data_IF_244748807313
#
_entry.id   IF_244748807313
#
_cell.length_a   1.000
_cell.length_b   1.000
_cell.length_c   1.000
_cell.angle_alpha   90.00
_cell.angle_beta   90.00
_cell.angle_gamma   90.00
#
_symmetry.space_group_name_H-M   'P 1'
#
loop_
_entity.id
_entity.type
_entity.pdbx_description
1 polymer ?
#
# COMPACT_ATOMS: atom_id res chain seq x y z
N UNK A 1 1.87 37.66 -40.77
CA UNK A 1 2.20 37.87 -39.48
C UNK A 1 0.71 38.14 -38.84
N UNK A 2 0.29 37.02 -38.19
CA UNK A 2 -1.09 36.85 -37.09
C UNK A 2 -1.02 37.14 -35.53
N UNK A 3 -0.82 38.52 -35.49
CA UNK A 3 -1.05 39.14 -33.52
C UNK A 3 -1.09 38.22 -32.96
N UNK A 4 -0.45 36.75 -32.99
CA UNK A 4 -0.94 35.98 -31.28
C UNK A 4 -1.11 36.53 -30.27
N UNK A 5 -2.28 36.93 -29.63
CA UNK A 5 -2.64 37.20 -28.36
C UNK A 5 -1.69 36.61 -27.08
N UNK A 6 -0.60 36.74 -26.24
CA UNK A 6 -0.38 36.37 -25.59
C UNK A 6 -1.49 35.88 -24.44
N UNK A 7 -1.56 34.95 -23.53
CA UNK A 7 -2.45 34.36 -22.58
C UNK A 7 -1.86 34.91 -21.26
N UNK A 8 -1.94 36.17 -20.92
CA UNK A 8 -0.72 36.10 -19.57
C UNK A 8 -1.34 35.57 -18.75
N UNK A 9 -3.04 35.59 -18.42
CA UNK A 9 -3.60 35.09 -16.75
C UNK A 9 -3.77 33.72 -17.27
N UNK A 10 -4.10 33.24 -18.01
CA UNK A 10 -3.83 31.84 -18.41
C UNK A 10 -3.41 30.61 -17.45
N UNK A 11 -3.52 30.50 -16.47
CA UNK A 11 -3.35 29.24 -15.45
C UNK A 11 -3.55 27.72 -15.49
N UNK A 12 -4.61 27.34 -16.13
CA UNK A 12 -4.86 26.14 -16.36
C UNK A 12 -5.43 26.08 -17.84
N UNK A 13 -5.05 25.30 -18.31
CA UNK A 13 -5.03 24.45 -19.57
C UNK A 13 -5.65 23.34 -19.61
N UNK A 14 -6.98 23.14 -19.79
CA UNK A 14 -7.56 21.54 -19.76
C UNK A 14 -8.40 21.34 -20.96
N UNK A 15 -7.83 20.61 -22.00
CA UNK A 15 -8.47 19.74 -22.99
C UNK A 15 -8.14 18.29 -22.99
N UNK A 16 -9.18 17.91 -21.51
CA UNK A 16 -9.28 16.25 -21.88
C UNK A 16 -9.88 16.18 -22.75
N UNK A 17 -9.87 14.63 -23.33
CA UNK A 17 -11.13 14.41 -24.14
C UNK A 17 -11.19 14.87 -25.38
N UNK A 18 -10.08 15.32 -25.74
CA UNK A 18 -9.77 16.46 -26.98
C UNK A 18 -9.51 15.19 -27.91
N UNK A 19 -10.29 14.00 -28.10
CA UNK A 19 -9.27 13.20 -29.42
C UNK A 19 -9.16 13.31 -30.44
N UNK A 20 -9.29 14.76 -31.18
CA UNK A 20 -8.88 14.49 -32.39
C UNK A 20 -7.50 15.33 -32.34
N UNK A 21 -6.76 16.22 -31.25
CA UNK A 21 -5.79 16.56 -30.91
C UNK A 21 -4.75 15.61 -31.36
N UNK A 22 -4.29 15.90 -32.00
CA UNK A 22 -2.70 14.98 -32.81
C UNK A 22 -1.66 16.02 -32.32
N UNK A 23 -1.21 17.10 -31.93
CA UNK A 23 -0.12 17.76 -31.63
C UNK A 23 -0.57 19.16 -30.71
N UNK A 24 0.09 19.48 -29.38
CA UNK A 24 -0.67 20.74 -28.80
C UNK A 24 0.85 21.54 -28.26
N UNK A 25 0.48 22.92 -29.03
CA UNK A 25 1.84 24.16 -29.06
C UNK A 25 1.55 25.54 -28.53
N UNK A 26 2.49 26.20 -28.61
CA UNK A 26 1.77 27.56 -28.61
C UNK A 26 2.48 28.03 -27.06
N UNK A 27 3.25 26.99 -26.46
CA UNK A 27 3.43 27.51 -24.91
C UNK A 27 4.09 28.61 -24.20
N UNK A 28 4.80 29.00 -25.47
CA UNK A 28 5.37 30.79 -25.59
C UNK A 28 4.33 31.47 -25.55
N UNK A 29 3.06 31.33 -25.61
CA UNK A 29 1.90 32.33 -25.46
C UNK A 29 1.50 32.27 -24.15
N UNK A 30 2.04 30.88 -23.13
CA UNK A 30 1.19 30.52 -22.12
C UNK A 30 2.34 30.61 -20.99
N UNK A 31 2.62 31.62 -20.88
CA UNK A 31 3.90 32.05 -19.85
C UNK A 31 3.75 32.06 -18.15
N UNK A 32 1.94 32.41 -17.46
CA UNK A 32 1.97 31.83 -16.64
C UNK A 32 0.88 30.57 -15.86
N UNK A 33 1.41 29.73 -16.97
CA UNK A 33 0.49 28.14 -17.39
C UNK A 33 1.50 27.75 -16.04
N UNK A 34 0.54 26.81 -14.77
CA UNK A 34 0.33 26.11 -13.84
C UNK A 34 0.18 24.79 -13.88
N UNK A 35 -1.02 24.64 -14.64
CA UNK A 35 -1.81 23.17 -14.98
C UNK A 35 -1.81 22.65 -16.56
N UNK A 36 -1.35 21.86 -17.01
CA UNK A 36 -2.02 21.52 -18.16
C UNK A 36 -2.29 19.94 -18.16
N UNK A 37 -3.69 19.90 -18.88
CA UNK A 37 -4.41 18.79 -18.74
C UNK A 37 -4.74 18.03 -19.78
N UNK A 38 -4.44 17.05 -20.38
CA UNK A 38 -4.78 16.41 -21.83
C UNK A 38 -5.11 15.04 -21.86
N UNK A 39 -5.33 14.71 -20.44
CA UNK A 39 -6.54 13.11 -20.18
C UNK A 39 -6.91 12.19 -21.39
N UNK A 40 -6.75 11.59 -22.01
CA UNK A 40 -7.72 11.03 -22.66
C UNK A 40 -7.91 11.59 -24.04
N UNK A 41 -6.54 12.61 -24.11
CA UNK A 41 -6.14 12.92 -26.05
C UNK A 41 -5.70 11.49 -26.38
N UNK A 42 -6.81 10.73 -27.32
CA UNK A 42 -6.13 9.53 -27.68
C UNK A 42 -5.55 9.50 -29.00
N UNK A 43 -5.19 10.62 -29.61
CA UNK A 43 -4.54 10.65 -30.54
C UNK A 43 -3.73 11.78 -31.17
N UNK A 44 -3.34 12.22 -29.12
CA UNK A 44 -1.98 13.09 -29.12
C UNK A 44 -0.80 12.20 -29.39
N UNK A 45 0.26 12.83 -30.76
CA UNK A 45 1.51 12.02 -30.64
C UNK A 45 2.42 12.99 -29.77
N UNK A 46 2.33 14.39 -29.49
CA UNK A 46 3.48 14.36 -28.94
C UNK A 46 2.74 16.08 -27.89
N UNK A 47 3.39 16.57 -27.29
CA UNK A 47 3.43 17.80 -26.65
C UNK A 47 4.78 18.74 -26.75
N UNK A 48 4.50 19.74 -27.66
CA UNK A 48 5.55 20.47 -28.21
C UNK A 48 6.45 21.08 -27.41
N UNK A 49 8.01 21.13 -28.21
CA UNK A 49 8.91 21.17 -27.28
C UNK A 49 9.52 22.74 -26.30
N UNK A 50 8.74 23.52 -27.15
CA UNK A 50 8.33 24.87 -26.23
C UNK A 50 7.73 24.66 -25.10
N UNK A 51 7.32 23.28 -24.25
CA UNK A 51 6.87 23.39 -23.31
C UNK A 51 7.50 24.11 -22.22
N UNK A 52 8.64 23.41 -22.32
CA UNK A 52 10.09 24.34 -21.23
C UNK A 52 10.13 25.84 -21.31
N UNK A 53 8.89 26.44 -21.95
CA UNK A 53 8.85 27.72 -21.16
C UNK A 53 7.76 28.29 -20.26
N UNK A 54 6.94 26.90 -20.39
CA UNK A 54 5.58 27.07 -18.94
C UNK A 54 6.50 27.25 -17.51
N UNK A 55 7.37 28.02 -17.54
CA UNK A 55 8.13 27.92 -16.07
C UNK A 55 7.15 27.63 -14.83
N UNK A 56 6.01 28.06 -14.81
CA UNK A 56 5.18 28.12 -13.84
C UNK A 56 4.22 26.71 -13.70
N UNK A 57 4.89 25.96 -14.74
CA UNK A 57 3.99 24.42 -14.18
C UNK A 57 4.28 24.07 -13.58
N UNK A 58 3.09 23.49 -12.64
CA UNK A 58 3.29 22.17 -11.52
C UNK A 58 2.70 21.07 -12.01
N UNK A 59 2.03 21.21 -12.56
CA UNK A 59 1.05 20.01 -12.47
C UNK A 59 0.60 19.62 -14.13
N UNK A 60 1.11 18.24 -14.67
CA UNK A 60 0.91 17.61 -15.92
C UNK A 60 0.30 16.42 -15.62
N UNK A 61 -0.85 16.51 -16.70
CA UNK A 61 -1.88 14.91 -16.46
C UNK A 61 -1.88 14.54 -18.50
N UNK A 62 -0.93 13.56 -18.63
CA UNK A 62 -1.02 13.43 -19.81
C UNK A 62 -1.76 11.78 -19.95
N UNK A 63 -2.54 11.53 -18.83
CA UNK A 63 -3.27 9.77 -18.68
C UNK A 63 -4.11 9.52 -19.96
N UNK A 64 -4.21 8.41 -20.18
CA UNK A 64 -5.33 8.00 -21.77
C UNK A 64 -4.40 8.73 -22.82
N UNK A 65 -3.41 8.84 -23.10
CA UNK A 65 -2.88 9.49 -24.61
C UNK A 65 -2.05 8.23 -25.13
N UNK A 66 -3.04 7.44 -25.19
CA UNK A 66 -2.48 5.96 -25.85
C UNK A 66 -1.65 6.31 -27.25
N UNK A 67 -1.41 6.83 -28.08
CA UNK A 67 -0.37 7.40 -28.92
C UNK A 67 0.60 8.27 -28.72
N UNK A 68 0.89 8.99 -27.79
CA UNK A 68 1.71 9.54 -27.70
C UNK A 68 3.51 8.93 -27.47
N UNK A 69 4.01 9.08 -28.44
CA UNK A 69 5.22 8.55 -29.40
C UNK A 69 6.63 8.45 -27.97
N UNK A 70 6.52 9.60 -27.29
CA UNK A 70 7.15 10.37 -26.74
C UNK A 70 7.08 11.48 -25.74
N UNK A 71 7.55 11.04 -24.13
CA UNK A 71 7.28 12.10 -23.11
C UNK A 71 9.00 12.93 -23.69
N UNK A 72 8.40 14.37 -24.08
CA UNK A 72 9.51 14.93 -24.59
C UNK A 72 10.62 14.87 -23.28
N UNK A 73 12.05 14.64 -24.28
CA UNK A 73 13.31 14.99 -23.07
C UNK A 73 13.02 16.44 -22.18
N UNK A 74 13.08 17.32 -22.77
CA UNK A 74 12.08 18.48 -22.16
C UNK A 74 11.51 18.54 -20.38
N UNK A 75 10.60 17.26 -21.00
CA UNK A 75 10.01 17.54 -19.49
C UNK A 75 10.62 17.20 -18.42
N UNK A 76 11.94 16.78 -17.97
CA UNK A 76 13.06 16.90 -17.24
C UNK A 76 13.65 18.06 -16.84
N UNK A 77 13.57 19.07 -17.83
CA UNK A 77 13.58 20.40 -17.87
C UNK A 77 12.88 21.43 -16.91
N UNK A 78 11.55 21.06 -16.96
CA UNK A 78 10.40 21.61 -16.27
C UNK A 78 10.78 21.80 -14.25
N UNK A 79 11.70 22.52 -14.39
CA UNK A 79 12.12 22.50 -13.27
C UNK A 79 10.73 22.91 -11.33
N UNK A 80 9.94 22.86 -12.19
CA UNK A 80 8.64 23.15 -10.70
C UNK A 80 7.47 22.53 -11.21
N UNK A 81 7.33 20.96 -11.93
CA UNK A 81 6.50 19.95 -11.76
C UNK A 81 6.83 19.61 -10.80
N UNK A 82 5.45 19.54 -10.31
CA UNK A 82 5.30 18.26 -9.12
C UNK A 82 4.51 17.30 -9.10
N UNK A 83 3.48 17.36 -10.40
CA UNK A 83 3.07 16.36 -10.18
C UNK A 83 2.72 15.72 -11.48
N UNK A 84 3.06 14.72 -12.21
CA UNK A 84 3.01 14.25 -13.29
C UNK A 84 2.18 12.63 -13.69
N UNK A 85 1.03 12.75 -14.28
CA UNK A 85 0.08 11.21 -14.35
C UNK A 85 0.59 11.34 -15.93
N UNK A 86 0.72 10.08 -16.01
CA UNK A 86 0.75 9.12 -17.44
C UNK A 86 0.71 8.03 -17.95
N UNK A 87 -0.39 7.92 -17.05
CA UNK A 87 -1.31 6.29 -16.62
C UNK A 87 -1.90 6.06 -18.38
N UNK A 88 -1.76 4.81 -18.72
CA UNK A 88 -2.68 4.45 -19.96
C UNK A 88 -1.96 4.72 -20.81
N UNK A 89 -0.83 5.32 -21.20
CA UNK A 89 0.12 5.70 -22.59
C UNK A 89 0.99 4.60 -23.17
N UNK A 90 0.73 3.45 -22.43
CA UNK A 90 1.13 2.92 -23.67
C UNK A 90 3.00 2.70 -23.87
N UNK A 91 3.22 2.95 -22.57
CA UNK A 91 4.90 3.07 -22.88
C UNK A 91 5.46 2.39 -22.71
N UNK A 92 5.13 0.59 -22.13
CA UNK A 92 5.90 -0.30 -23.13
C UNK A 92 6.29 -1.45 -24.25
N UNK A 93 5.12 -0.64 -25.06
CA UNK A 93 5.49 -0.95 -26.53
C UNK A 93 6.86 -0.01 -26.90
N UNK A 94 7.46 1.06 -26.80
CA UNK A 94 8.64 1.71 -26.78
C UNK A 94 10.12 1.08 -26.84
N UNK A 95 9.76 -0.49 -26.43
CA UNK A 95 10.71 -1.27 -25.96
C UNK A 95 11.15 -2.02 -27.17
N UNK A 96 10.41 -2.28 -28.69
CA UNK A 96 10.44 -2.92 -29.33
C UNK A 96 11.25 -3.15 -30.29
N UNK A 97 12.21 -1.48 -30.00
CA UNK A 97 13.38 -1.58 -30.91
C UNK A 97 14.84 -2.13 -30.33
N UNK A 98 15.26 -3.11 -31.54
CA UNK A 98 15.80 -4.38 -30.36
C UNK A 98 17.59 -3.50 -30.63
N UNK A 99 17.80 -2.53 -29.81
CA UNK A 99 19.28 -2.42 -29.27
C UNK A 99 19.21 -2.33 -27.85
N UNK A 100 20.77 -2.29 -27.20
CA UNK A 100 20.53 -2.61 -26.22
C UNK A 100 21.34 -1.17 -25.48
N UNK A 101 20.35 -0.31 -25.43
CA UNK A 101 19.85 0.57 -23.97
C UNK A 101 18.70 0.24 -24.09
N UNK A 102 19.03 -0.62 -22.38
CA UNK A 102 18.15 -0.51 -21.43
C UNK A 102 17.25 0.53 -21.01
N UNK A 103 15.95 0.46 -21.52
CA UNK A 103 15.07 1.33 -20.88
C UNK A 103 15.18 2.99 -20.90
N UNK A 104 13.78 3.31 -21.19
CA UNK A 104 13.41 4.45 -21.20
C UNK A 104 14.30 5.78 -20.23
N UNK A 105 14.75 6.77 -21.75
CA UNK A 105 14.74 7.44 -20.78
C UNK A 105 13.86 8.49 -20.69
N UNK A 106 12.95 8.32 -19.78
CA UNK A 106 11.65 9.20 -19.51
C UNK A 106 12.68 10.23 -17.88
N UNK A 107 13.44 11.30 -18.94
CA UNK A 107 13.77 12.27 -17.97
C UNK A 107 12.52 12.55 -17.69
N UNK A 108 12.74 12.51 -16.11
CA UNK A 108 11.46 12.81 -15.49
C UNK A 108 11.50 14.17 -14.45
N UNK A 109 11.42 15.40 -14.22
CA UNK A 109 12.22 16.32 -13.43
C UNK A 109 11.90 15.85 -11.90
N UNK A 110 13.15 16.55 -11.82
CA UNK A 110 13.97 16.64 -10.93
C UNK A 110 12.80 17.06 -9.20
N UNK A 111 12.01 17.92 -9.91
CA UNK A 111 11.32 18.53 -8.70
C UNK A 111 10.36 17.77 -8.90
N UNK A 112 9.87 16.50 -9.24
CA UNK A 112 8.49 15.65 -8.79
C UNK A 112 8.82 15.19 -7.49
N UNK A 113 7.34 15.50 -7.00
CA UNK A 113 6.60 14.85 -5.99
C UNK A 113 5.97 13.57 -5.82
N UNK A 114 5.26 13.68 -6.82
CA UNK A 114 3.86 12.53 -7.35
C UNK A 114 4.13 12.73 -8.70
N UNK A 115 4.32 10.80 -8.80
CA UNK A 115 4.54 10.68 -9.78
C UNK A 115 3.45 9.23 -10.27
N UNK A 116 2.62 9.18 -11.56
CA UNK A 116 1.65 8.11 -11.68
C UNK A 116 1.72 7.64 -12.86
N UNK A 117 2.37 6.12 -13.30
CA UNK A 117 2.33 5.43 -14.46
C UNK A 117 1.55 4.33 -14.00
N UNK A 118 0.39 4.31 -13.63
CA UNK A 118 -0.61 3.46 -13.89
C UNK A 118 -0.70 2.37 -15.40
N UNK A 119 -1.48 1.49 -15.66
CA UNK A 119 -1.90 0.71 -17.21
C UNK A 119 -0.74 1.09 -18.12
N UNK A 120 0.36 1.10 -18.28
CA UNK A 120 1.81 1.43 -19.11
C UNK A 120 2.33 0.26 -19.33
N UNK A 121 1.41 -1.38 -19.12
CA UNK A 121 2.36 -2.33 -19.75
C UNK A 121 3.91 -3.07 -18.84
N UNK A 122 3.93 -2.32 -17.73
CA UNK A 122 5.45 -2.03 -17.71
C UNK A 122 5.53 -3.13 -16.99
N UNK A 123 7.25 -4.02 -17.23
CA UNK A 123 7.52 -5.10 -16.65
C UNK A 123 8.80 -4.80 -15.54
N UNK A 124 9.18 -5.47 -14.97
CA UNK A 124 10.31 -5.20 -13.64
C UNK A 124 11.44 -4.86 -14.63
N UNK A 125 11.96 -5.25 -15.66
CA UNK A 125 13.33 -5.06 -16.51
C UNK A 125 12.76 -3.94 -17.32
N UNK A 126 11.40 -3.38 -17.29
CA UNK A 126 11.14 -1.99 -17.71
C UNK A 126 12.00 -1.32 -16.79
N UNK A 127 11.57 -0.67 -15.43
CA UNK A 127 12.46 0.26 -14.64
C UNK A 127 13.87 0.28 -14.72
N UNK A 128 14.52 1.54 -14.92
CA UNK A 128 15.89 1.74 -15.20
C UNK A 128 16.75 0.60 -13.54
N UNK A 129 18.11 1.18 -14.30
CA UNK A 129 18.80 0.48 -12.49
C UNK A 129 18.77 1.85 -11.33
N UNK A 130 18.35 2.69 -11.45
CA UNK A 130 18.22 3.77 -10.38
C UNK A 130 17.42 5.17 -10.49
N UNK A 131 16.80 5.41 -9.38
CA UNK A 131 16.06 6.73 -9.26
C UNK A 131 16.33 7.52 -8.63
N UNK A 132 17.73 7.24 -8.13
CA UNK A 132 18.49 8.93 -7.44
C UNK A 132 18.02 10.33 -6.78
N UNK A 133 18.07 10.65 -8.64
CA UNK A 133 17.62 12.28 -9.04
C UNK A 133 16.68 12.27 -8.96
N UNK A 134 15.34 11.69 -8.73
CA UNK A 134 14.14 12.06 -8.19
C UNK A 134 13.83 11.80 -6.58
N UNK A 135 15.04 13.02 -5.83
CA UNK A 135 14.89 13.01 -4.60
C UNK A 135 13.68 13.58 -3.90
N UNK A 136 13.00 14.33 -4.92
CA UNK A 136 12.06 14.81 -4.20
C UNK A 136 10.70 14.11 -4.44
N UNK A 137 10.93 12.69 -4.97
CA UNK A 137 9.38 12.04 -4.84
C UNK A 137 9.18 11.37 -3.25
N UNK A 138 7.98 11.50 -3.59
CA UNK A 138 7.33 11.28 -1.92
C UNK A 138 6.01 10.30 -2.54
N UNK A 139 5.23 10.20 -3.85
CA UNK A 139 3.85 9.46 -3.85
C UNK A 139 4.49 8.55 -5.60
N UNK A 140 4.62 7.24 -5.28
CA UNK A 140 5.09 6.77 -6.53
C UNK A 140 3.53 5.38 -6.83
N UNK A 141 2.87 5.75 -8.15
CA UNK A 141 1.87 4.59 -8.47
C UNK A 141 2.09 3.94 -9.71
N UNK A 142 2.03 2.67 -9.38
CA UNK A 142 2.76 2.05 -10.45
C UNK A 142 1.57 0.85 -10.87
N UNK A 143 0.19 0.74 -10.39
CA UNK A 143 -0.60 -0.09 -10.38
C UNK A 143 -1.22 -0.46 -12.25
N UNK A 144 -1.91 -1.36 -11.87
CA UNK A 144 -2.17 -2.45 -13.36
C UNK A 144 -1.56 -2.52 -13.56
N UNK A 145 0.39 -2.81 -13.81
CA UNK A 145 1.63 -2.74 -14.83
C UNK A 145 2.00 -4.53 -14.17
N UNK A 146 2.04 -5.37 -15.28
CA UNK A 146 2.71 -6.43 -15.02
C UNK A 146 4.16 -6.49 -14.61
N UNK A 147 4.52 -5.55 -13.63
CA UNK A 147 5.30 -5.41 -12.72
C UNK A 147 5.57 -7.54 -11.51
N UNK A 148 6.50 -7.75 -12.23
CA UNK A 148 7.16 -9.08 -11.54
C UNK A 148 7.79 -8.93 -10.35
N UNK A 149 8.34 -8.12 -9.42
CA UNK A 149 9.05 -7.58 -8.37
C UNK A 149 9.32 -6.40 -8.37
N UNK A 150 9.47 -6.23 -7.66
CA UNK A 150 9.88 -4.72 -6.79
C UNK A 150 10.97 -3.87 -7.46
N UNK A 151 11.19 -3.18 -8.33
CA UNK A 151 12.44 -2.59 -9.02
C UNK A 151 13.34 -1.92 -8.25
N UNK A 152 14.81 -2.48 -8.73
CA UNK A 152 15.75 -1.78 -8.15
C UNK A 152 15.66 -0.33 -7.48
N UNK A 153 15.83 0.25 -8.68
CA UNK A 153 15.23 2.33 -8.75
C UNK A 153 14.16 2.47 -7.54
N UNK A 154 13.43 1.42 -7.75
CA UNK A 154 12.50 2.07 -6.36
C UNK A 154 12.86 2.25 -4.77
N UNK A 155 13.83 1.17 -4.81
CA UNK A 155 14.48 0.80 -3.65
C UNK A 155 15.21 2.21 -3.30
N UNK A 156 16.11 2.57 -3.83
CA UNK A 156 16.73 3.74 -4.00
C UNK A 156 15.96 5.31 -3.63
N UNK A 157 14.49 5.39 -3.88
CA UNK A 157 13.98 6.36 -3.12
C UNK A 157 14.22 7.39 -1.90
N UNK A 158 14.68 8.19 -1.37
CA UNK A 158 15.23 8.66 -0.38
C UNK A 158 13.95 9.22 0.15
N UNK A 159 13.10 9.51 -0.45
CA UNK A 159 12.31 10.38 0.76
C UNK A 159 10.60 9.74 0.35
N UNK A 160 10.42 8.50 -0.46
CA UNK A 160 9.53 7.99 -1.36
C UNK A 160 8.38 7.27 0.04
N UNK A 161 7.00 7.70 0.09
CA UNK A 161 6.44 7.90 1.32
C UNK A 161 4.68 6.82 0.85
N UNK A 162 5.04 7.15 0.14
CA UNK A 162 3.48 6.55 -0.81
C UNK A 162 3.89 5.38 -1.83
N UNK A 163 4.09 4.21 -1.97
CA UNK A 163 3.96 3.14 -3.18
C UNK A 163 2.74 2.42 -3.45
N UNK A 164 2.16 2.63 -4.72
CA UNK A 164 1.18 1.73 -4.82
C UNK A 164 1.63 0.89 -6.13
N UNK A 165 1.34 -0.49 -6.04
CA UNK A 165 1.25 -1.57 -6.75
C UNK A 165 0.18 -2.52 -6.92
N UNK A 166 -1.56 -1.98 -6.90
CA UNK A 166 -2.20 -2.89 -7.25
C UNK A 166 -2.76 -3.34 -8.56
N UNK A 167 -3.16 -4.23 -8.25
CA UNK A 167 -3.73 -4.95 -9.59
C UNK A 167 -2.50 -5.11 -10.89
N UNK A 168 -1.06 -4.93 -10.27
CA UNK A 168 0.25 -5.50 -10.63
C UNK A 168 -0.10 -7.33 -10.88
N UNK A 169 -0.62 -7.73 -11.86
CA UNK A 169 -1.19 -8.94 -12.21
C UNK A 169 -0.15 -10.20 -12.38
N UNK A 170 1.11 -9.62 -12.30
CA UNK A 170 2.56 -10.68 -12.21
C UNK A 170 3.07 -10.63 -11.44
N UNK A 171 2.97 -9.67 -9.98
CA UNK A 171 3.91 -9.26 -8.90
C UNK A 171 3.89 -10.67 -7.75
N UNK A 172 4.95 -11.02 -7.77
CA UNK A 172 5.19 -12.29 -7.07
C UNK A 172 6.28 -11.56 -5.69
N UNK A 173 6.89 -10.64 -5.78
CA UNK A 173 7.36 -10.56 -4.78
C UNK A 173 7.73 -8.94 -4.64
N UNK A 174 7.55 -8.48 -3.21
CA UNK A 174 8.18 -6.96 -2.50
C UNK A 174 9.10 -7.01 -1.72
N UNK A 175 10.59 -6.97 -2.11
CA UNK A 175 11.47 -6.99 -1.01
C UNK A 175 12.16 -6.20 -0.80
N UNK A 176 12.81 -5.50 0.55
CA UNK A 176 13.19 -4.34 0.95
C UNK A 176 12.87 -2.68 0.29
N UNK A 177 11.46 -2.74 0.62
CA UNK A 177 10.97 -1.59 0.05
C UNK A 177 11.86 -0.63 0.67
N UNK A 178 11.99 0.76 0.52
CA UNK A 178 12.24 2.23 1.29
C UNK A 178 11.64 2.30 2.23
N UNK A 179 12.78 2.53 3.67
CA UNK A 179 12.44 2.62 4.81
C UNK A 179 11.83 3.82 5.10
N UNK A 180 11.46 4.85 4.08
CA UNK A 180 10.49 5.68 4.35
C UNK A 180 9.27 5.64 4.04
N UNK A 181 8.64 4.98 3.90
CA UNK A 181 7.34 4.75 3.24
C UNK A 181 6.39 4.41 4.72
N UNK A 182 5.49 5.14 4.40
CA UNK A 182 4.18 5.03 4.99
C UNK A 182 3.19 4.37 4.85
N UNK A 183 2.80 4.66 3.59
CA UNK A 183 1.89 3.43 2.62
C UNK A 183 2.24 2.91 1.78
N UNK A 184 1.86 1.35 1.75
CA UNK A 184 2.01 0.30 0.53
C UNK A 184 0.53 -0.12 0.46
N UNK A 185 0.36 -0.07 -1.27
CA UNK A 185 -0.36 -0.61 -1.45
C UNK A 185 -0.33 -1.76 -3.00
N UNK A 186 -0.59 -3.24 -2.32
CA UNK A 186 -0.24 -4.48 -3.11
C UNK A 186 -1.49 -5.26 -3.26
N UNK A 187 -2.73 -4.57 -2.95
CA UNK A 187 -3.90 -5.24 -3.25
C UNK A 187 -4.01 -5.53 -4.49
N UNK A 188 -4.77 -6.97 -5.09
CA UNK A 188 -4.93 -7.67 -6.59
C UNK A 188 -6.15 -8.40 -6.64
N UNK A 189 -7.50 -7.65 -7.42
CA UNK A 189 -8.81 -7.81 -7.51
C UNK A 189 -8.87 -9.48 -8.58
N UNK A 190 -7.53 -9.37 -9.16
CA UNK A 190 -7.85 -10.86 -10.22
C UNK A 190 -7.21 -12.03 -9.19
N UNK A 191 -6.75 -11.94 -8.31
CA UNK A 191 -6.26 -13.16 -7.28
C UNK A 191 -5.39 -13.79 -8.03
N UNK A 192 -4.13 -13.24 -9.23
CA UNK A 192 -3.06 -13.69 -10.05
C UNK A 192 -2.22 -13.04 -10.47
N UNK A 193 -1.05 -13.26 -10.52
CA UNK A 193 -0.26 -14.56 -9.57
C UNK A 193 -0.55 -14.38 -7.88
N UNK A 194 -0.56 -14.76 -7.55
CA UNK A 194 -0.04 -14.77 -5.84
C UNK A 194 1.28 -14.31 -6.05
N UNK A 195 0.94 -12.82 -5.23
CA UNK A 195 2.20 -12.42 -4.35
C UNK A 195 2.70 -13.61 -3.32
N UNK A 196 4.50 -14.35 -3.66
CA UNK A 196 4.55 -15.23 -2.63
C UNK A 196 5.37 -14.89 -1.54
N UNK A 197 5.99 -13.83 -1.69
CA UNK A 197 7.12 -13.38 -0.86
C UNK A 197 7.15 -11.62 -0.66
N UNK A 198 7.04 -10.74 0.37
CA UNK A 198 7.38 -9.92 0.94
C UNK A 198 8.25 -9.93 1.93
N UNK A 199 9.11 -9.25 1.96
CA UNK A 199 10.50 -8.69 2.84
C UNK A 199 10.63 -7.29 2.81
N UNK A 200 10.29 -6.98 4.46
CA UNK A 200 10.58 -5.80 4.89
C UNK A 200 11.66 -5.78 5.80
N UNK A 201 12.47 -4.65 5.74
CA UNK A 201 14.29 -4.31 6.58
C UNK A 201 13.26 -4.43 8.11
N UNK A 202 14.16 -4.81 9.24
CA UNK A 202 13.34 -4.73 10.59
C UNK A 202 13.60 -3.23 10.93
N UNK A 203 14.06 -2.45 10.54
CA UNK A 203 14.90 -1.53 11.12
C UNK A 203 13.34 -0.15 10.17
N UNK A 204 12.67 -0.57 9.44
CA UNK A 204 11.51 -0.10 8.97
C UNK A 204 10.51 0.61 9.73
N UNK A 205 9.94 1.90 9.80
CA UNK A 205 9.02 2.36 10.62
C UNK A 205 7.51 1.86 10.53
N UNK A 206 6.09 1.34 11.44
CA UNK A 206 5.28 1.09 10.69
C UNK A 206 4.30 1.57 9.76
N UNK A 207 3.99 0.75 8.80
CA UNK A 207 3.07 1.58 7.52
C UNK A 207 1.49 0.90 7.29
N UNK A 208 0.96 1.85 6.91
CA UNK A 208 -0.26 1.12 5.70
C UNK A 208 0.08 0.18 5.09
N UNK A 209 -0.38 -0.90 5.51
CA UNK A 209 -0.16 -2.11 4.36
C UNK A 209 -1.52 -2.60 3.79
N UNK A 210 -2.17 -2.18 2.87
CA UNK A 210 -3.02 -2.85 2.02
C UNK A 210 -2.68 -3.66 0.96
N UNK A 211 -2.94 -5.16 1.05
CA UNK A 211 -2.74 -6.33 0.79
C UNK A 211 -4.50 -7.20 0.72
N UNK A 212 -4.33 -7.76 0.11
CA UNK A 212 -5.48 -8.84 -0.29
C UNK A 212 -5.06 -10.32 0.61
N UNK A 213 -5.38 -10.22 1.89
CA UNK A 213 -5.36 -11.27 3.07
C UNK A 213 -5.94 -12.34 2.84
N UNK A 214 -7.17 -12.12 1.77
CA UNK A 214 -8.12 -13.94 1.78
C UNK A 214 -7.60 -14.02 0.74
N UNK A 215 -6.70 -14.24 -0.05
CA UNK A 215 -6.45 -14.77 -1.64
C UNK A 215 -5.06 -15.65 -1.14
N UNK A 216 -4.76 -14.83 0.05
CA UNK A 216 -3.48 -16.11 0.19
C UNK A 216 -3.39 -17.34 1.24
N UNK A 217 -3.05 -18.32 0.81
CA UNK A 217 -2.97 -19.68 1.94
C UNK A 217 -2.10 -19.23 2.52
N UNK A 218 -1.89 -19.39 4.16
CA UNK A 218 -0.31 -18.75 5.08
C UNK A 218 0.84 -19.80 4.37
N UNK A 219 0.30 -21.13 3.85
CA UNK A 219 1.46 -21.68 3.63
C UNK A 219 2.01 -21.53 2.15
N UNK A 220 1.53 -20.54 1.67
CA UNK A 220 2.01 -20.06 0.41
C UNK A 220 2.99 -18.91 -0.12
N UNK A 221 2.18 -18.13 1.02
CA UNK A 221 2.54 -16.13 1.03
C UNK A 221 4.11 -16.63 2.15
N UNK A 222 5.32 -16.09 1.84
CA UNK A 222 6.10 -15.78 3.07
C UNK A 222 6.47 -14.33 2.96
N UNK A 223 5.89 -13.71 4.24
CA UNK A 223 6.16 -12.58 5.14
C UNK A 223 7.65 -12.50 5.98
N UNK A 224 8.23 -11.23 6.07
CA UNK A 224 9.41 -11.30 6.40
C UNK A 224 9.39 -10.12 7.12
N UNK A 225 10.69 -9.98 8.35
CA UNK A 225 10.76 -8.77 9.02
C UNK A 225 9.79 -8.05 9.73
N UNK A 226 9.07 -7.13 9.59
CA UNK A 226 7.93 -6.32 9.89
C UNK A 226 6.78 -6.52 10.06
N UNK A 227 6.49 -7.81 9.65
CA UNK A 227 5.74 -8.81 9.49
C UNK A 227 6.12 -10.47 9.12
N UNK A 228 5.45 -10.74 9.99
CA UNK A 228 5.90 -11.94 10.31
C UNK A 228 4.85 -13.49 10.30
N UNK A 229 4.34 -13.94 9.43
CA UNK A 229 3.40 -14.93 9.43
C UNK A 229 3.73 -16.52 9.82
N UNK A 230 3.22 -17.02 10.69
CA UNK A 230 4.05 -18.62 10.43
C UNK A 230 3.27 -19.90 11.58
N UNK A 231 3.13 -21.08 10.72
CA UNK A 231 2.60 -21.52 11.81
C UNK A 231 2.68 -21.95 13.56
N UNK A 232 1.31 -21.45 14.21
CA UNK A 232 1.71 -21.66 15.79
C UNK A 232 2.46 -22.75 16.39
N UNK A 233 2.13 -23.73 15.81
CA UNK A 233 3.30 -24.77 16.18
C UNK A 233 4.61 -24.80 15.44
N UNK A 234 5.03 -23.32 15.15
CA UNK A 234 6.40 -23.09 14.91
C UNK A 234 7.35 -22.21 15.60
N UNK A 235 5.98 -21.37 16.90
CA UNK A 235 6.61 -20.50 17.76
C UNK A 235 7.30 -20.87 19.06
N UNK A 236 7.97 -20.33 19.71
CA UNK A 236 8.70 -20.95 20.72
C UNK A 236 7.52 -21.40 21.75
N UNK A 237 7.87 -22.05 22.52
CA UNK A 237 6.94 -21.96 23.59
C UNK A 237 6.81 -20.91 25.05
N UNK A 238 7.91 -20.57 25.09
CA UNK A 238 8.06 -19.33 25.83
C UNK A 238 7.28 -18.26 25.47
N UNK A 239 7.42 -17.61 24.18
CA UNK A 239 6.86 -16.62 23.47
C UNK A 239 5.30 -16.96 23.32
N UNK A 240 4.75 -18.15 23.36
CA UNK A 240 3.30 -18.46 23.58
C UNK A 240 2.80 -18.21 24.86
N UNK A 241 4.13 -18.51 25.96
CA UNK A 241 3.76 -18.48 27.55
C UNK A 241 3.41 -16.80 27.63
N UNK A 242 4.09 -16.36 27.01
CA UNK A 242 4.51 -14.68 27.30
C UNK A 242 2.65 -13.71 26.53
N UNK A 243 2.11 -14.32 25.99
CA UNK A 243 0.88 -14.16 25.45
C UNK A 243 -0.14 -14.37 26.72
N UNK A 244 -0.24 -16.15 26.92
CA UNK A 244 -1.02 -16.25 28.19
C UNK A 244 -1.32 -17.53 27.25
N UNK A 245 -0.65 -18.32 26.47
CA UNK A 245 -1.05 -19.23 25.87
C UNK A 245 -0.46 -21.09 26.82
N UNK A 246 -1.13 -20.54 27.58
CA UNK A 246 -0.84 -21.55 28.67
C UNK A 246 -0.94 -23.48 28.42
N UNK A 247 -1.62 -23.56 27.51
CA UNK A 247 -2.07 -25.32 27.32
C UNK A 247 -2.37 -25.44 25.76
N UNK A 248 -1.11 -26.44 25.11
CA UNK A 248 -0.57 -26.86 24.21
C UNK A 248 -1.58 -27.40 23.68
N UNK A 249 -2.63 -28.31 24.55
CA UNK A 249 -3.52 -29.44 23.73
C UNK A 249 -5.01 -28.44 23.28
N UNK A 250 -5.04 -27.16 23.62
CA UNK A 250 -5.59 -26.17 22.32
C UNK A 250 -5.59 -25.79 20.90
N UNK A 251 -4.11 -26.28 20.98
CA UNK A 251 -3.87 -26.30 19.02
C UNK A 251 -3.77 -27.45 18.36
N UNK A 252 -3.57 -28.80 18.92
CA UNK A 252 -3.44 -29.82 18.24
C UNK A 252 -4.84 -30.28 17.41
N UNK A 253 -5.99 -29.82 17.59
CA UNK A 253 -7.20 -30.35 17.25
C UNK A 253 -8.12 -29.45 16.20
N UNK A 254 -7.34 -28.33 15.94
CA UNK A 254 -8.13 -26.97 15.63
C UNK A 254 -7.43 -26.68 13.95
N UNK A 255 -8.24 -27.06 12.80
CA UNK A 255 -7.71 -26.30 11.58
C UNK A 255 -8.64 -25.43 11.14
N UNK A 256 -8.06 -24.04 11.06
CA UNK A 256 -8.76 -22.70 10.24
C UNK A 256 -8.86 -22.86 8.85
N UNK A 257 -10.58 -22.61 8.52
CA UNK A 257 -10.62 -22.66 7.72
C UNK A 257 -10.68 -21.10 6.50
N UNK A 258 -9.71 -21.33 5.87
CA UNK A 258 -9.06 -19.78 5.67
C UNK A 258 -10.53 -19.50 4.52
N UNK A 259 -11.54 -18.32 4.85
CA UNK A 259 -12.46 -18.63 3.50
C UNK A 259 -11.85 -17.50 1.79
N UNK A 260 -10.80 -18.51 1.20
CA UNK A 260 -10.83 -17.66 -0.10
C UNK A 260 -12.06 -17.57 -0.69
N UNK A 261 -12.03 -16.04 -1.29
CA UNK A 261 -13.51 -15.46 -2.11
C UNK A 261 -13.16 -16.55 -3.42
N UNK A 262 -12.13 -16.93 -4.09
CA UNK A 262 -11.73 -17.41 -5.80
C UNK A 262 -11.63 -19.06 -5.02
N UNK A 263 -11.13 -19.57 -4.10
CA UNK A 263 -10.52 -20.97 -4.17
C UNK A 263 -12.08 -21.84 -3.25
N UNK A 264 -11.18 -23.53 -3.32
CA UNK A 264 -12.06 -24.70 -2.24
C UNK A 264 -11.36 -24.67 -1.09
N UNK A 265 -11.82 -24.39 -0.40
CA UNK A 265 -11.49 -24.31 1.31
C UNK A 265 -10.54 -25.25 1.90
N UNK A 266 -9.28 -24.37 2.21
CA UNK A 266 -8.02 -24.90 2.25
C UNK A 266 -8.34 -25.01 3.93
N UNK A 267 -7.98 -26.54 4.67
CA UNK A 267 -7.70 -26.30 5.89
C UNK A 267 -6.12 -26.13 6.54
N UNK A 268 -5.90 -24.73 7.17
CA UNK A 268 -4.62 -24.72 7.89
C UNK A 268 -4.51 -24.62 9.12
N UNK A 269 -2.93 -24.70 9.49
CA UNK A 269 -3.25 -24.84 10.75
C UNK A 269 -3.08 -23.80 11.62
N UNK A 270 -3.14 -23.57 12.51
CA UNK A 270 -3.72 -22.09 12.96
C UNK A 270 -2.13 -21.25 13.10
N UNK A 271 -2.24 -19.77 12.50
CA UNK A 271 -1.40 -19.38 12.20
C UNK A 271 -1.31 -17.90 13.34
N UNK A 272 0.32 -17.79 13.48
CA UNK A 272 0.27 -16.62 14.02
C UNK A 272 0.95 -15.83 13.37
N UNK A 273 -0.19 -14.36 13.46
CA UNK A 273 0.60 -13.51 12.53
C UNK A 273 1.37 -12.70 13.60
N UNK A 274 2.42 -11.85 12.94
CA UNK A 274 3.77 -10.57 13.60
C UNK A 274 2.94 -9.27 12.99
N UNK A 275 2.79 -8.41 13.31
CA UNK A 275 2.37 -7.17 12.63
C UNK A 275 2.92 -5.85 13.39
N UNK A 276 3.85 -5.09 13.64
CA UNK A 276 4.33 -3.98 13.85
C UNK A 276 4.41 -3.75 15.51
N UNK A 277 4.97 -5.32 16.12
CA UNK A 277 4.90 -5.23 17.49
C UNK A 277 3.48 -5.94 18.32
N UNK A 278 2.59 -6.46 17.00
CA UNK A 278 1.39 -6.87 17.81
C UNK A 278 1.30 -8.35 17.04
N UNK A 279 1.06 -9.46 17.93
CA UNK A 279 0.94 -10.79 17.47
C UNK A 279 -0.58 -11.39 17.18
N UNK A 280 -0.89 -11.74 16.57
CA UNK A 280 -2.53 -12.11 16.21
C UNK A 280 -2.65 -13.27 15.90
N UNK A 281 -3.96 -13.74 15.68
CA UNK A 281 -4.29 -14.94 15.62
C UNK A 281 -5.86 -15.07 15.78
N UNK A 282 -6.57 -16.33 14.19
CA UNK A 282 -7.71 -16.55 14.13
C UNK A 282 -7.94 -17.99 14.67
N UNK A 283 -9.20 -18.30 15.25
CA UNK A 283 -9.18 -19.97 15.25
C UNK A 283 -11.00 -19.96 15.56
N UNK A 284 -11.28 -20.80 14.63
CA UNK A 284 -12.97 -21.46 15.36
C UNK A 284 -13.10 -21.89 16.69
N UNK A 285 -14.07 -21.13 16.68
CA UNK A 285 -14.51 -21.21 18.29
C UNK A 285 -16.22 -20.87 18.74
N UNK A 286 -16.43 -21.57 19.51
CA UNK A 286 -17.97 -21.06 19.81
C UNK A 286 -17.98 -20.55 21.30
N UNK A 287 -17.10 -20.15 21.42
CA UNK A 287 -16.67 -19.12 23.00
C UNK A 287 -15.72 -18.66 22.79
N UNK A 288 -15.54 -18.04 23.83
CA UNK A 288 -13.79 -17.29 24.09
C UNK A 288 -13.24 -17.93 25.12
N UNK A 289 -12.37 -18.22 24.86
CA UNK A 289 -11.32 -18.87 25.57
C UNK A 289 -11.21 -18.52 27.46
N UNK A 290 -11.44 -19.83 28.32
CA UNK A 290 -11.74 -19.03 29.48
C UNK A 290 -10.61 -18.82 30.76
N UNK A 291 -9.62 -18.66 29.72
CA UNK A 291 -8.54 -18.07 30.74
C UNK A 291 -8.28 -16.27 30.19
N UNK A 292 -9.45 -15.91 29.73
CA UNK A 292 -9.76 -14.78 29.55
C UNK A 292 -10.65 -14.64 30.51
N UNK A 293 -10.07 -13.76 31.60
CA UNK A 293 -11.08 -13.15 33.01
C UNK A 293 -12.01 -11.98 32.54
N UNK A 294 -12.01 -10.69 32.09
CA UNK A 294 -12.79 -9.82 31.85
C UNK A 294 -13.11 -10.16 30.03
N UNK A 295 -14.42 -10.03 30.19
CA UNK A 295 -15.45 -10.24 30.01
C UNK A 295 -16.83 -9.25 29.85
N UNK A 296 -17.25 -8.67 28.41
CA UNK A 296 -18.17 -7.51 28.56
C UNK A 296 -18.51 -7.98 27.36
N UNK A 297 -19.92 -7.83 27.18
CA UNK A 297 -20.92 -8.05 25.90
C UNK A 297 -21.10 -6.36 25.35
N UNK A 298 -20.68 -6.04 24.41
CA UNK A 298 -20.74 -4.84 23.64
C UNK A 298 -19.67 -4.23 22.70
N UNK A 299 -19.42 -3.26 22.11
CA UNK A 299 -18.57 -2.84 20.73
C UNK A 299 -17.38 -2.10 21.40
N UNK A 300 -17.09 -2.31 22.58
CA UNK A 300 -16.18 -1.15 23.78
C UNK A 300 -15.88 -1.80 25.09
N UNK A 301 -14.68 -1.87 25.79
CA UNK A 301 -14.38 -2.65 27.09
C UNK A 301 -13.40 -1.16 27.71
N UNK A 302 -13.39 -0.53 28.55
CA UNK A 302 -12.72 0.21 29.44
C UNK A 302 -12.27 -0.78 30.92
N UNK A 303 -10.68 -0.52 31.17
CA UNK A 303 -10.73 -0.71 32.31
C UNK A 303 -8.95 -0.11 33.09
N UNK A 304 -8.54 -0.57 33.99
CA UNK A 304 -7.48 0.45 34.76
C UNK A 304 -6.71 -0.27 34.47
N UNK A 305 -5.01 -0.22 34.40
CA UNK A 305 -4.04 -0.64 34.73
C UNK A 305 -3.99 -0.93 36.35
N UNK A 306 -3.96 -2.45 36.63
CA UNK A 306 -3.86 -2.57 37.90
C UNK A 306 -2.22 -2.04 38.27
N UNK A 307 -2.29 -1.84 39.51
CA UNK A 307 -1.16 -0.84 40.51
C UNK A 307 0.35 -1.52 40.68
N UNK A 308 0.28 -2.78 40.53
CA UNK A 308 1.45 -4.28 40.97
C UNK A 308 2.24 -4.51 39.56
N UNK A 309 3.44 -4.58 40.09
CA UNK A 309 4.83 -4.40 39.21
C UNK A 309 5.70 -5.21 38.67
N UNK A 310 5.29 -6.47 38.43
CA UNK A 310 5.46 -7.47 37.23
C UNK A 310 5.56 -6.97 35.67
N UNK A 311 6.79 -6.09 35.42
CA UNK A 311 6.95 -6.31 33.71
C UNK A 311 5.95 -6.34 32.63
N UNK A 312 4.78 -4.90 33.03
CA UNK A 312 3.72 -4.99 32.05
C UNK A 312 4.55 -5.04 30.69
N UNK A 313 4.34 -6.26 30.02
CA UNK A 313 4.70 -6.55 28.68
C UNK A 313 3.88 -6.36 27.29
N UNK A 314 1.95 -6.31 27.59
CA UNK A 314 1.16 -6.25 27.18
C UNK A 314 0.27 -6.24 27.23
N UNK A 315 -0.63 -6.08 26.29
CA UNK A 315 -1.79 -6.39 26.25
C UNK A 315 -2.92 -7.52 25.31
N UNK A 316 -3.54 -8.11 25.86
CA UNK A 316 -4.28 -9.58 24.76
C UNK A 316 -5.96 -9.15 25.21
N UNK A 317 -6.27 -8.92 23.85
CA UNK A 317 -7.62 -8.73 23.42
C UNK A 317 -8.53 -9.93 22.40
N UNK A 318 -9.30 -10.08 22.68
CA UNK A 318 -10.03 -11.55 21.84
C UNK A 318 -11.32 -10.89 21.80
N UNK A 319 -12.03 -10.87 20.71
CA UNK A 319 -13.10 -10.28 20.45
C UNK A 319 -13.63 -12.15 19.61
N UNK A 320 -15.05 -12.17 20.00
CA UNK A 320 -15.94 -13.28 18.82
C UNK A 320 -17.23 -12.90 18.07
N UNK A 321 -16.60 -12.94 16.90
CA UNK A 321 -17.52 -12.65 15.84
C UNK A 321 -18.64 -13.56 15.34
N UNK A 322 -20.01 -13.53 15.19
CA UNK A 322 -21.08 -14.20 15.06
C UNK A 322 -21.15 -14.04 13.24
N UNK A 323 -20.80 -15.20 12.41
CA UNK A 323 -21.00 -14.88 11.34
C UNK A 323 -22.50 -15.23 11.05
N UNK A 324 -23.50 -14.17 10.64
CA UNK A 324 -24.82 -14.73 10.15
C UNK A 324 -24.54 -15.20 8.43
N UNK A 325 -24.77 -16.13 8.16
CA UNK A 325 -25.17 -16.43 6.76
C UNK A 325 -26.03 -15.68 6.35
N UNK A 326 -25.60 -14.59 5.08
CA UNK A 326 -26.53 -14.16 4.16
C UNK A 326 -26.78 -14.85 3.30
N UNK A 327 -27.98 -15.58 2.65
CA UNK A 327 -28.44 -16.40 1.46
C UNK A 327 -27.77 -15.61 0.34
N UNK A 328 -27.77 -17.12 -0.47
CA UNK A 328 -26.73 -17.85 -1.63
C UNK A 328 -25.92 -16.11 -1.96
N UNK A 329 -25.30 -15.85 -1.29
CA UNK A 329 -23.94 -15.22 -2.00
C UNK A 329 -22.21 -16.44 -1.24
N UNK A 330 -21.87 -17.24 -2.48
CA UNK A 330 -20.33 -17.33 -1.83
C UNK A 330 -19.02 -16.71 -0.92
N UNK A 331 -19.45 -15.39 -0.49
CA UNK A 331 -18.60 -14.57 -0.10
C UNK A 331 -19.43 -14.14 1.18
N UNK A 332 -18.65 -15.06 2.51
CA UNK A 332 -18.98 -14.61 4.19
C UNK A 332 -17.99 -13.76 4.02
N UNK A 333 -18.50 -12.24 3.74
CA UNK A 333 -17.93 -11.12 3.94
C UNK A 333 -17.22 -11.24 5.84
N UNK A 334 -16.41 -11.85 6.52
CA UNK A 334 -16.30 -11.14 7.42
C UNK A 334 -15.36 -9.97 7.34
N UNK A 335 -16.15 -8.96 8.13
CA UNK A 335 -15.55 -7.29 7.74
C UNK A 335 -15.21 -7.64 9.42
N UNK A 336 -13.88 -7.33 9.48
CA UNK A 336 -13.04 -7.43 10.34
C UNK A 336 -12.82 -6.18 11.40
N UNK A 337 -13.72 -5.88 12.95
CA UNK A 337 -13.92 -4.64 13.43
C UNK A 337 -12.31 -3.77 13.57
N UNK A 338 -12.34 -2.60 13.16
CA UNK A 338 -11.17 -1.24 13.75
C UNK A 338 -11.33 -1.77 15.34
N UNK A 339 -10.25 -1.83 15.64
CA UNK A 339 -9.94 -1.98 16.94
C UNK A 339 -9.00 -0.61 17.13
N UNK A 340 -9.79 -0.13 18.12
CA UNK A 340 -9.26 1.22 18.80
C UNK A 340 -8.90 0.81 20.19
N UNK A 341 -7.62 1.43 20.50
CA UNK A 341 -6.82 1.58 21.90
C UNK A 341 -6.68 2.95 22.53
N UNK A 342 -7.49 3.50 23.47
CA UNK A 342 -7.31 4.74 24.02
C UNK A 342 -6.90 5.02 24.80
N UNK A 343 -5.50 5.14 25.64
CA UNK A 343 -4.94 5.75 27.09
C UNK A 343 -5.60 7.05 27.19
N UNK A 344 -6.67 6.76 28.09
CA UNK A 344 -7.57 8.48 28.34
C UNK A 344 -6.36 9.32 29.32
N UNK A 345 -5.66 8.65 30.15
CA UNK A 345 -4.67 9.49 31.16
C UNK A 345 -3.93 10.40 30.21
N UNK A 346 -3.39 9.36 29.62
CA UNK A 346 -2.26 10.13 28.23
C UNK A 346 -2.66 10.63 27.29
N UNK A 347 -3.71 10.60 26.99
CA UNK A 347 -4.27 10.94 25.92
C UNK A 347 -3.86 10.58 24.37
N UNK A 348 -3.60 9.34 24.50
CA UNK A 348 -2.86 8.33 23.09
C UNK A 348 -3.90 7.76 22.79
N UNK A 349 -4.21 7.83 21.58
CA UNK A 349 -4.90 6.79 20.80
C UNK A 349 -4.36 6.17 19.69
N UNK A 350 -4.51 4.53 19.74
CA UNK A 350 -3.75 3.52 18.99
C UNK A 350 -5.12 2.79 17.79
N UNK A 351 -4.89 3.18 16.65
CA UNK A 351 -5.94 2.79 16.06
C UNK A 351 -5.14 1.52 14.77
N UNK A 352 -5.62 0.36 15.17
CA UNK A 352 -5.53 -0.84 14.54
C UNK A 352 -7.06 -0.83 13.33
N UNK A 353 -6.45 -0.94 11.81
CA UNK A 353 -7.57 -1.70 11.13
C UNK A 353 -7.04 -2.78 10.47
N UNK A 354 -7.79 -4.09 11.09
CA UNK A 354 -7.38 -5.13 11.95
C UNK A 354 -7.63 -6.20 10.14
N UNK A 355 -7.33 -7.45 10.53
CA UNK A 355 -7.35 -8.43 9.97
C UNK A 355 -7.72 -9.65 10.20
N UNK A 356 -7.81 -9.75 11.72
CA UNK A 356 -7.93 -10.87 12.49
C UNK A 356 -8.72 -10.57 14.18
N UNK A 357 -9.02 -11.92 14.50
CA UNK A 357 -10.03 -11.82 15.23
C UNK A 357 -9.39 -11.87 16.84
N UNK A 358 -7.57 -12.02 17.27
CA UNK A 358 -7.38 -12.33 18.36
C UNK A 358 -5.67 -11.33 18.34
N UNK A 359 -5.79 -10.93 19.48
CA UNK A 359 -4.51 -10.02 19.28
C UNK A 359 -3.72 -9.76 20.77
N UNK A 360 -2.41 -9.16 20.67
CA UNK A 360 -1.42 -9.60 21.45
C UNK A 360 -0.81 -7.81 21.31
N UNK A 361 -0.61 -7.22 21.67
CA UNK A 361 -0.14 -5.23 21.84
C UNK A 361 1.10 -5.33 22.73
N UNK A 362 2.37 -5.35 22.56
CA UNK A 362 3.56 -4.90 22.54
C UNK A 362 3.69 -3.46 22.84
N UNK A 363 3.68 -2.74 23.85
CA UNK A 363 3.74 -1.40 23.94
C UNK A 363 5.32 -1.32 24.63
N UNK A 364 5.45 0.38 24.27
CA UNK A 364 6.75 0.60 24.57
C UNK A 364 7.04 1.17 25.85
N UNK A 365 8.23 1.58 26.42
CA UNK A 365 8.89 2.18 27.61
C UNK A 365 8.01 3.41 27.69
N UNK A 366 7.03 3.41 28.47
CA UNK A 366 6.43 4.80 29.20
C UNK A 366 5.51 5.29 28.47
N UNK A 367 4.73 4.47 27.70
CA UNK A 367 3.44 4.31 26.85
C UNK A 367 2.32 3.98 27.85
N UNK A 368 2.17 3.44 28.37
CA UNK A 368 1.56 2.46 29.34
C UNK A 368 1.65 2.35 30.55
N UNK A 369 1.34 3.15 32.12
CA UNK A 369 1.88 3.06 33.29
C UNK A 369 0.72 2.52 34.06
N UNK A 370 1.05 1.91 35.40
CA UNK A 370 -0.07 1.80 36.45
C UNK A 370 -0.77 2.61 36.92
N UNK A 371 -1.91 2.86 36.84
CA UNK A 371 -3.16 4.04 36.95
C UNK A 371 -3.90 4.52 35.92
N UNK A 372 -2.98 4.03 34.52
CA UNK A 372 -3.61 4.37 33.62
C UNK A 372 -4.78 4.25 33.80
N UNK A 373 -5.82 5.04 32.92
CA UNK A 373 -7.38 4.62 32.40
C UNK A 373 -7.35 4.01 30.51
N UNK A 374 -7.36 3.31 30.63
CA UNK A 374 -7.57 2.44 28.74
C UNK A 374 -9.12 2.58 28.44
N UNK A 375 -9.58 3.11 27.14
CA UNK A 375 -11.09 2.73 26.64
C UNK A 375 -10.30 1.93 25.40
N UNK A 376 -10.68 1.10 25.42
CA UNK A 376 -11.19 -0.07 24.12
C UNK A 376 -12.11 0.34 23.15
N UNK A 377 -12.23 0.69 21.96
CA UNK A 377 -13.27 0.77 21.44
C UNK A 377 -13.52 -0.42 20.14
N UNK A 378 -13.92 -1.13 19.53
CA UNK A 378 -14.42 -2.11 18.95
C UNK A 378 -15.25 -1.36 17.86
N UNK A 379 -15.06 -0.50 16.42
CA UNK A 379 -16.10 -0.75 15.95
C UNK A 379 -16.26 -1.48 14.75
N UNK A 380 -17.61 -2.35 14.70
CA UNK A 380 -17.97 -3.06 13.87
C UNK A 380 -18.51 -2.72 13.04
#
# INVERSE_FOLDING_TARGET
MSNKRVLRSLKILNLSFCEQLRSLGGFDHLPVLEKLILRGCIRLLDVCESIEQCLELVFVDLSYCSKLQKVPRIIEMLKKVKTLFLDGCNLAVLEVIPNYSKFFTIYLPTSLVSLSLEDNNLFTESFPMDFSRLSMLKELYLDENPIVSLPNCVRSLPRLETLSMGNCTMLMSVEHPPHTLIYLNLFNISGKPMLQKVVFDPEMSPLQLVIDWDMLPPSSFEVEGMVKIQPMTSIEEKVLCSFCWTKPDFLNERHVVTLTSLRDNEKSEIQMYYEFGIFSTIYDGEEMPNWITDRIKGPSISFTIPSSPKNFTGLNFCYVLTSQRIGSVRATLILLPVIIISNIAKNRTWIYHNYIEKLHWMFGTGEMEAGDQDLQNVHV
#
